data_IF_241662417456
#
_entry.id   IF_241662417456
#
_cell.length_a   1.000
_cell.length_b   1.000
_cell.length_c   1.000
_cell.angle_alpha   90.00
_cell.angle_beta   90.00
_cell.angle_gamma   90.00
#
_symmetry.space_group_name_H-M   'P 1'
#
loop_
_entity.id
_entity.type
_entity.pdbx_description
1 polymer ?
2 non-polymer ?
3 water ?
#
# COMPACT_ATOMS: atom_id res chain seq x y z
N UNK A 24 18.44 -11.17 20.47
CA UNK A 24 19.51 -11.85 19.77
C UNK A 24 19.97 -11.07 18.55
N UNK A 25 19.50 -9.83 18.48
CA UNK A 25 19.86 -8.93 17.41
C UNK A 25 21.15 -8.21 17.75
N UNK A 26 21.91 -7.83 16.72
CA UNK A 26 23.03 -6.95 16.98
C UNK A 26 22.53 -5.56 17.35
N UNK A 27 23.45 -4.76 17.92
CA UNK A 27 23.11 -3.38 18.25
C UNK A 27 22.73 -2.61 17.00
N UNK A 28 23.40 -2.91 15.88
CA UNK A 28 23.06 -2.27 14.62
C UNK A 28 21.66 -2.64 14.18
N UNK A 29 21.31 -3.93 14.30
CA UNK A 29 19.96 -4.36 13.92
C UNK A 29 18.92 -3.75 14.85
N UNK A 30 19.22 -3.64 16.15
CA UNK A 30 18.26 -3.04 17.07
C UNK A 30 18.04 -1.57 16.74
N UNK A 31 19.12 -0.85 16.40
CA UNK A 31 18.97 0.56 16.05
C UNK A 31 18.21 0.71 14.74
N UNK A 32 18.44 -0.21 13.81
CA UNK A 32 17.72 -0.17 12.54
C UNK A 32 16.21 -0.28 12.76
N UNK A 33 15.79 -1.26 13.55
CA UNK A 33 14.36 -1.43 13.81
C UNK A 33 13.83 -0.22 14.53
N UNK A 34 14.62 0.31 15.48
CA UNK A 34 14.20 1.50 16.21
C UNK A 34 13.99 2.68 15.28
N UNK A 35 14.88 2.88 14.31
CA UNK A 35 14.71 4.03 13.42
C UNK A 35 13.49 3.84 12.52
N UNK A 36 13.22 2.61 12.07
CA UNK A 36 12.02 2.35 11.27
C UNK A 36 10.75 2.56 12.08
N UNK A 37 10.65 1.96 13.28
CA UNK A 37 9.49 2.16 14.16
C UNK A 37 9.27 3.64 14.46
N UNK A 38 10.35 4.38 14.65
CA UNK A 38 10.25 5.81 14.89
C UNK A 38 9.64 6.52 13.69
N UNK A 39 10.16 6.22 12.49
CA UNK A 39 9.62 6.81 11.27
C UNK A 39 8.16 6.42 11.09
N UNK A 40 7.82 5.16 11.36
CA UNK A 40 6.42 4.70 11.26
C UNK A 40 5.51 5.46 12.23
N UNK A 41 5.89 5.50 13.51
CA UNK A 41 5.14 6.25 14.53
C UNK A 41 4.91 7.71 14.15
N UNK A 42 5.88 8.33 13.48
CA UNK A 42 5.78 9.77 13.22
C UNK A 42 4.93 10.07 12.00
N UNK A 43 4.79 9.10 11.09
CA UNK A 43 4.25 9.39 9.76
C UNK A 43 3.04 8.54 9.38
N UNK A 44 2.62 7.61 10.23
CA UNK A 44 1.44 6.78 9.95
C UNK A 44 0.36 7.23 10.95
N UNK A 45 -0.55 8.04 10.43
CA UNK A 45 -1.74 8.53 11.13
C UNK A 45 -2.73 7.38 11.15
N UNK A 46 -2.65 6.50 12.16
CA UNK A 46 -3.45 5.28 12.10
C UNK A 46 -4.95 5.54 12.31
N UNK A 47 -5.31 6.70 12.86
CA UNK A 47 -6.70 7.07 12.98
C UNK A 47 -7.20 7.87 11.77
N UNK A 48 -6.31 8.20 10.84
CA UNK A 48 -6.69 8.97 9.65
C UNK A 48 -7.33 10.31 10.03
N UNK A 49 -6.95 10.86 11.19
CA UNK A 49 -7.61 12.07 11.69
C UNK A 49 -7.35 13.29 10.80
N UNK A 50 -6.27 13.28 10.02
CA UNK A 50 -5.95 14.39 9.16
C UNK A 50 -6.27 14.11 7.70
N UNK A 51 -7.00 13.03 7.42
CA UNK A 51 -7.54 12.81 6.09
C UNK A 51 -8.85 13.59 6.00
N UNK A 52 -8.87 14.67 5.23
CA UNK A 52 -9.99 15.60 5.26
C UNK A 52 -10.16 16.21 3.88
N UNK A 53 -11.27 16.92 3.70
CA UNK A 53 -11.54 17.63 2.45
C UNK A 53 -11.50 16.71 1.24
N UNK A 54 -11.85 15.44 1.41
CA UNK A 54 -11.83 14.52 0.28
C UNK A 54 -13.16 14.57 -0.48
N UNK A 55 -13.09 14.20 -1.75
CA UNK A 55 -14.26 14.13 -2.59
C UNK A 55 -15.03 12.85 -2.29
N UNK A 56 -16.34 12.89 -2.56
CA UNK A 56 -17.23 11.77 -2.31
C UNK A 56 -18.10 11.56 -3.54
N UNK A 57 -18.54 10.32 -3.79
CA UNK A 57 -19.38 10.07 -4.96
C UNK A 57 -20.61 10.97 -4.95
N UNK A 58 -20.94 11.51 -6.12
CA UNK A 58 -22.03 12.46 -6.28
C UNK A 58 -23.32 12.02 -5.62
N UNK A 59 -24.08 12.99 -5.12
CA UNK A 59 -25.35 12.71 -4.48
C UNK A 59 -26.47 12.64 -5.53
N UNK A 78 -12.75 1.39 -28.21
CA UNK A 78 -13.97 0.81 -27.65
C UNK A 78 -13.66 -0.43 -26.82
N UNK A 79 -12.63 -1.18 -27.25
CA UNK A 79 -12.12 -2.28 -26.45
C UNK A 79 -11.35 -1.78 -25.23
N UNK A 80 -10.89 -0.53 -25.27
CA UNK A 80 -10.37 0.13 -24.07
C UNK A 80 -11.42 0.10 -22.96
N UNK A 81 -12.63 0.59 -23.26
CA UNK A 81 -13.68 0.66 -22.25
C UNK A 81 -14.02 -0.72 -21.70
N UNK A 82 -14.04 -1.75 -22.56
CA UNK A 82 -14.34 -3.09 -22.09
C UNK A 82 -13.34 -3.54 -21.04
N UNK A 83 -12.08 -3.19 -21.23
CA UNK A 83 -11.03 -3.55 -20.27
C UNK A 83 -11.02 -2.61 -19.07
N UNK A 84 -11.27 -1.31 -19.26
CA UNK A 84 -11.49 -0.43 -18.12
C UNK A 84 -12.71 -0.88 -17.31
N UNK A 85 -13.72 -1.44 -17.99
CA UNK A 85 -14.85 -2.02 -17.28
C UNK A 85 -14.41 -3.16 -16.38
N UNK A 86 -13.59 -4.07 -16.91
CA UNK A 86 -13.07 -5.16 -16.10
C UNK A 86 -12.09 -4.65 -15.03
N UNK A 87 -11.32 -3.61 -15.35
CA UNK A 87 -10.33 -3.09 -14.41
C UNK A 87 -10.99 -2.54 -13.15
N UNK A 88 -12.11 -1.84 -13.29
CA UNK A 88 -12.73 -1.16 -12.16
C UNK A 88 -13.51 -2.11 -11.25
N UNK A 89 -14.13 -3.16 -11.82
CA UNK A 89 -14.97 -4.08 -11.04
C UNK A 89 -14.17 -5.03 -10.15
N UNK A 90 -12.85 -4.85 -10.06
CA UNK A 90 -12.01 -5.75 -9.29
C UNK A 90 -11.95 -5.38 -7.81
N UNK A 91 -12.11 -4.10 -7.48
CA UNK A 91 -12.13 -3.62 -6.10
C UNK A 91 -13.48 -2.91 -5.88
N UNK A 92 -14.47 -3.66 -5.37
CA UNK A 92 -15.84 -3.16 -5.18
C UNK A 92 -16.13 -3.02 -3.69
N UNK A 93 -16.19 -1.79 -3.20
CA UNK A 93 -16.37 -1.52 -1.79
C UNK A 93 -17.52 -0.54 -1.56
N UNK A 94 -18.21 -0.73 -0.46
CA UNK A 94 -19.05 0.31 0.08
C UNK A 94 -18.23 1.14 1.05
N UNK A 95 -18.76 2.32 1.37
CA UNK A 95 -18.07 3.30 2.17
C UNK A 95 -18.97 3.74 3.31
N UNK A 96 -18.42 3.77 4.52
CA UNK A 96 -19.11 4.28 5.69
C UNK A 96 -18.34 5.46 6.27
N UNK A 97 -19.05 6.55 6.61
CA UNK A 97 -18.42 7.70 7.26
C UNK A 97 -19.14 7.96 8.56
N UNK A 98 -18.43 7.80 9.67
CA UNK A 98 -19.00 8.01 10.99
C UNK A 98 -18.61 9.41 11.45
N UNK A 99 -19.62 10.25 11.68
CA UNK A 99 -19.34 11.58 12.19
C UNK A 99 -19.08 11.58 13.68
N UNK A 100 -18.35 12.61 14.13
CA UNK A 100 -18.06 12.78 15.55
C UNK A 100 -19.34 12.83 16.38
N UNK A 101 -20.42 13.39 15.82
CA UNK A 101 -21.69 13.47 16.50
C UNK A 101 -22.39 12.13 16.67
N UNK A 102 -21.92 11.08 16.01
CA UNK A 102 -22.61 9.81 16.06
C UNK A 102 -23.38 9.48 14.81
N UNK A 103 -23.54 10.44 13.89
CA UNK A 103 -24.21 10.16 12.63
C UNK A 103 -23.37 9.25 11.77
N UNK A 104 -24.04 8.49 10.90
CA UNK A 104 -23.36 7.61 9.94
C UNK A 104 -23.91 7.85 8.54
N UNK A 105 -23.02 8.15 7.61
CA UNK A 105 -23.34 8.13 6.18
C UNK A 105 -22.80 6.82 5.60
N UNK A 106 -23.61 6.14 4.79
CA UNK A 106 -23.21 4.90 4.13
C UNK A 106 -23.48 5.04 2.63
N UNK A 107 -22.48 4.68 1.81
CA UNK A 107 -22.58 4.71 0.36
C UNK A 107 -22.46 3.29 -0.19
N UNK A 108 -23.46 2.87 -0.96
CA UNK A 108 -23.42 1.61 -1.71
C UNK A 108 -23.25 1.92 -3.19
N UNK A 109 -22.25 1.34 -3.84
CA UNK A 109 -21.92 1.74 -5.21
C UNK A 109 -22.94 1.20 -6.19
N UNK A 110 -22.95 1.72 -7.42
CA UNK A 110 -23.89 1.19 -8.42
C UNK A 110 -23.46 -0.16 -8.95
N UNK A 111 -24.28 -0.76 -9.81
CA UNK A 111 -23.85 -1.89 -10.60
C UNK A 111 -23.33 -1.38 -11.94
N UNK A 112 -22.44 -2.16 -12.56
CA UNK A 112 -21.96 -1.78 -13.88
C UNK A 112 -23.09 -1.98 -14.89
N UNK A 113 -23.48 -0.89 -15.55
CA UNK A 113 -24.58 -0.92 -16.51
C UNK A 113 -24.24 -0.18 -17.80
N UNK A 114 -22.96 -0.14 -18.17
CA UNK A 114 -22.53 0.37 -19.46
C UNK A 114 -22.28 1.86 -19.54
N UNK A 115 -22.17 2.56 -18.41
CA UNK A 115 -21.98 4.00 -18.45
C UNK A 115 -20.86 4.50 -17.56
N UNK A 116 -20.82 5.81 -17.31
CA UNK A 116 -19.77 6.41 -16.52
C UNK A 116 -19.92 6.15 -15.02
N UNK A 117 -20.99 5.50 -14.58
CA UNK A 117 -21.21 5.26 -13.15
C UNK A 117 -20.13 4.39 -12.53
N UNK A 118 -19.33 3.69 -13.33
CA UNK A 118 -18.22 2.93 -12.78
C UNK A 118 -17.10 3.81 -12.24
N UNK A 119 -17.13 5.11 -12.52
CA UNK A 119 -16.10 6.07 -12.15
C UNK A 119 -16.44 6.87 -10.90
N UNK A 120 -17.57 6.58 -10.25
CA UNK A 120 -18.08 7.45 -9.19
C UNK A 120 -17.13 7.51 -8.00
N UNK A 121 -16.39 6.45 -7.72
CA UNK A 121 -15.52 6.42 -6.55
C UNK A 121 -14.08 6.83 -6.85
N UNK A 122 -13.75 7.11 -8.11
CA UNK A 122 -12.34 7.38 -8.44
C UNK A 122 -11.83 8.65 -7.80
N UNK A 123 -12.55 9.76 -7.78
CA UNK A 123 -12.00 10.94 -7.11
C UNK A 123 -11.74 10.68 -5.65
N UNK A 124 -12.68 10.01 -4.97
CA UNK A 124 -12.46 9.73 -3.55
C UNK A 124 -11.22 8.85 -3.35
N UNK A 125 -11.09 7.77 -4.12
CA UNK A 125 -9.92 6.93 -3.94
C UNK A 125 -8.63 7.64 -4.33
N UNK A 126 -8.70 8.58 -5.27
CA UNK A 126 -7.50 9.35 -5.59
C UNK A 126 -7.08 10.21 -4.40
N UNK A 127 -8.05 10.81 -3.69
CA UNK A 127 -7.74 11.62 -2.51
C UNK A 127 -7.18 10.74 -1.39
N UNK A 128 -7.77 9.59 -1.17
CA UNK A 128 -7.15 8.62 -0.25
C UNK A 128 -5.76 8.18 -0.62
N UNK A 129 -5.55 7.81 -1.88
CA UNK A 129 -4.23 7.38 -2.30
C UNK A 129 -3.25 8.48 -2.04
N UNK A 130 -3.64 9.70 -2.39
CA UNK A 130 -2.75 10.84 -2.24
C UNK A 130 -2.39 11.06 -0.79
N UNK A 131 -3.39 11.00 0.08
CA UNK A 131 -3.14 11.14 1.51
C UNK A 131 -2.17 10.05 1.98
N UNK A 132 -2.38 8.82 1.52
CA UNK A 132 -1.50 7.74 1.97
C UNK A 132 -0.09 7.91 1.42
N UNK A 133 0.01 8.36 0.17
CA UNK A 133 1.32 8.57 -0.45
C UNK A 133 2.12 9.63 0.28
N UNK A 134 1.45 10.70 0.71
CA UNK A 134 2.14 11.75 1.48
C UNK A 134 2.77 11.16 2.73
N UNK A 135 2.02 10.29 3.42
CA UNK A 135 2.55 9.64 4.61
C UNK A 135 3.74 8.76 4.30
N UNK A 136 3.67 8.03 3.18
CA UNK A 136 4.77 7.16 2.77
C UNK A 136 6.00 7.97 2.42
N UNK A 137 5.82 9.07 1.68
CA UNK A 137 6.96 9.91 1.36
C UNK A 137 7.60 10.46 2.64
N UNK A 138 6.78 10.90 3.59
CA UNK A 138 7.28 11.38 4.88
C UNK A 138 8.04 10.30 5.63
N UNK A 139 7.51 9.07 5.63
CA UNK A 139 8.16 7.91 6.22
C UNK A 139 9.57 7.74 5.68
N UNK A 140 9.69 7.68 4.36
CA UNK A 140 10.99 7.50 3.73
C UNK A 140 11.95 8.64 4.08
N UNK A 141 11.46 9.88 4.10
CA UNK A 141 12.37 11.01 4.33
C UNK A 141 12.95 11.06 5.76
N UNK A 142 12.24 10.53 6.75
CA UNK A 142 12.78 10.33 8.10
C UNK A 142 13.93 9.36 8.17
N UNK A 143 13.96 8.37 7.30
CA UNK A 143 14.88 7.25 7.52
C UNK A 143 16.27 7.68 7.06
N UNK A 144 17.26 7.50 7.93
CA UNK A 144 18.63 7.93 7.62
C UNK A 144 19.16 7.24 6.37
N UNK A 145 19.01 5.91 6.31
CA UNK A 145 19.47 5.16 5.14
C UNK A 145 18.85 5.70 3.88
N UNK A 146 17.64 6.27 3.97
CA UNK A 146 17.01 6.80 2.77
C UNK A 146 17.47 8.22 2.47
N UNK A 147 17.42 9.13 3.44
CA UNK A 147 17.86 10.48 3.10
C UNK A 147 19.31 10.58 2.72
N UNK A 148 20.17 9.59 3.06
CA UNK A 148 21.55 9.59 2.61
C UNK A 148 21.74 9.17 1.18
N UNK A 149 20.68 8.74 0.49
CA UNK A 149 20.81 8.40 -0.92
C UNK A 149 20.75 9.68 -1.73
N UNK A 150 21.30 9.66 -2.94
CA UNK A 150 21.12 10.81 -3.85
C UNK A 150 19.65 11.06 -4.13
N UNK A 151 19.30 12.35 -4.27
CA UNK A 151 17.90 12.73 -4.46
C UNK A 151 17.27 12.03 -5.66
N UNK A 152 18.04 11.75 -6.70
CA UNK A 152 17.47 11.07 -7.86
C UNK A 152 17.05 9.66 -7.52
N UNK A 153 17.86 8.97 -6.72
CA UNK A 153 17.51 7.61 -6.31
C UNK A 153 16.34 7.61 -5.31
N UNK A 154 16.30 8.59 -4.41
CA UNK A 154 15.16 8.74 -3.52
C UNK A 154 13.86 8.82 -4.29
N UNK A 155 13.83 9.63 -5.35
CA UNK A 155 12.62 9.78 -6.16
C UNK A 155 12.31 8.48 -6.89
N UNK A 156 13.33 7.84 -7.48
CA UNK A 156 13.09 6.59 -8.20
C UNK A 156 12.56 5.50 -7.29
N UNK A 157 13.06 5.44 -6.05
CA UNK A 157 12.62 4.42 -5.11
C UNK A 157 11.18 4.66 -4.68
N UNK A 158 10.82 5.93 -4.43
CA UNK A 158 9.46 6.25 -4.02
C UNK A 158 8.47 6.01 -5.16
N UNK A 159 8.85 6.40 -6.39
CA UNK A 159 8.02 6.08 -7.54
C UNK A 159 7.79 4.57 -7.64
N UNK A 160 8.83 3.78 -7.35
CA UNK A 160 8.73 2.35 -7.52
C UNK A 160 7.90 1.67 -6.45
N UNK A 161 7.92 2.19 -5.22
CA UNK A 161 7.44 1.46 -4.05
C UNK A 161 6.28 2.12 -3.32
N UNK A 162 5.92 3.36 -3.65
CA UNK A 162 4.88 4.07 -2.90
C UNK A 162 3.62 3.22 -2.78
N UNK A 163 3.17 2.68 -3.91
CA UNK A 163 1.97 1.85 -3.88
C UNK A 163 2.16 0.65 -2.95
N UNK A 164 3.33 0.01 -2.98
CA UNK A 164 3.50 -1.17 -2.13
C UNK A 164 3.46 -0.80 -0.66
N UNK A 165 4.10 0.30 -0.29
CA UNK A 165 4.08 0.66 1.12
C UNK A 165 2.68 1.10 1.54
N UNK A 166 1.93 1.72 0.63
CA UNK A 166 0.54 2.04 0.96
C UNK A 166 -0.25 0.78 1.29
N UNK A 167 -0.10 -0.28 0.48
CA UNK A 167 -0.84 -1.52 0.73
C UNK A 167 -0.41 -2.19 2.03
N UNK A 168 0.88 -2.15 2.34
CA UNK A 168 1.35 -2.70 3.61
C UNK A 168 0.72 -1.95 4.78
N UNK A 169 0.65 -0.62 4.71
CA UNK A 169 -0.02 0.13 5.77
C UNK A 169 -1.52 -0.19 5.81
N UNK A 170 -2.18 -0.27 4.65
CA UNK A 170 -3.59 -0.62 4.67
C UNK A 170 -3.83 -1.99 5.26
N UNK A 171 -2.90 -2.91 5.06
CA UNK A 171 -3.12 -4.24 5.64
C UNK A 171 -3.24 -4.19 7.15
N UNK A 172 -2.52 -3.26 7.79
CA UNK A 172 -2.60 -3.21 9.23
C UNK A 172 -3.94 -2.71 9.73
N UNK A 173 -4.76 -2.07 8.89
CA UNK A 173 -6.09 -1.68 9.32
C UNK A 173 -7.15 -2.57 8.68
N UNK A 174 -6.73 -3.62 7.98
CA UNK A 174 -7.67 -4.57 7.38
C UNK A 174 -8.23 -5.49 8.45
N UNK A 175 -9.55 -5.67 8.43
CA UNK A 175 -10.25 -6.60 9.31
C UNK A 175 -10.65 -7.79 8.46
N UNK A 176 -9.96 -8.91 8.63
CA UNK A 176 -10.24 -10.03 7.74
C UNK A 176 -11.54 -10.73 8.11
N UNK A 177 -12.06 -10.51 9.33
CA UNK A 177 -13.33 -11.13 9.71
C UNK A 177 -14.52 -10.45 9.06
N UNK A 178 -14.45 -9.14 8.84
CA UNK A 178 -15.51 -8.40 8.19
C UNK A 178 -15.19 -7.93 6.78
N UNK A 179 -13.99 -8.24 6.26
CA UNK A 179 -13.63 -7.77 4.94
C UNK A 179 -13.67 -6.26 4.82
N UNK A 180 -13.14 -5.56 5.83
CA UNK A 180 -13.24 -4.11 5.93
C UNK A 180 -11.90 -3.47 6.28
N UNK A 181 -11.51 -2.42 5.53
CA UNK A 181 -10.37 -1.59 5.93
C UNK A 181 -10.91 -0.46 6.80
N UNK A 182 -10.48 -0.43 8.06
CA UNK A 182 -11.00 0.52 9.05
C UNK A 182 -10.07 1.70 9.20
N UNK A 183 -10.45 2.78 8.54
CA UNK A 183 -9.57 3.92 8.45
C UNK A 183 -10.12 5.02 9.34
N UNK A 184 -10.07 4.80 10.66
CA UNK A 184 -10.60 5.76 11.60
C UNK A 184 -12.09 5.87 11.43
N UNK A 185 -12.56 7.06 11.04
CA UNK A 185 -13.99 7.29 10.87
C UNK A 185 -14.51 6.88 9.51
N UNK A 186 -13.62 6.48 8.59
CA UNK A 186 -14.02 5.94 7.30
C UNK A 186 -13.82 4.43 7.34
N UNK A 187 -14.75 3.70 6.75
CA UNK A 187 -14.63 2.26 6.60
C UNK A 187 -14.90 1.89 5.14
N UNK A 188 -14.12 0.95 4.61
CA UNK A 188 -14.31 0.48 3.25
C UNK A 188 -14.58 -1.02 3.33
N UNK A 189 -15.79 -1.43 2.94
CA UNK A 189 -16.22 -2.81 3.18
C UNK A 189 -16.42 -3.50 1.85
N UNK A 190 -15.85 -4.70 1.71
CA UNK A 190 -15.99 -5.44 0.47
C UNK A 190 -17.44 -5.88 0.28
N UNK A 191 -17.99 -5.60 -0.90
CA UNK A 191 -19.31 -6.10 -1.25
C UNK A 191 -19.28 -7.62 -1.32
N UNK A 192 -20.35 -8.27 -0.88
CA UNK A 192 -20.42 -9.73 -0.96
C UNK A 192 -21.14 -10.19 -2.23
N UNK A 196 -18.52 -16.68 -3.19
CA UNK A 196 -18.48 -15.74 -2.08
C UNK A 196 -17.07 -15.31 -1.74
N UNK A 197 -16.63 -15.65 -0.52
CA UNK A 197 -15.27 -15.33 -0.10
C UNK A 197 -14.24 -16.00 -1.01
N UNK A 198 -14.50 -17.24 -1.42
CA UNK A 198 -13.59 -17.93 -2.32
C UNK A 198 -13.51 -17.24 -3.67
N UNK A 199 -14.58 -16.56 -4.09
CA UNK A 199 -14.56 -15.80 -5.34
C UNK A 199 -13.85 -14.45 -5.20
N UNK A 200 -13.72 -13.93 -3.97
CA UNK A 200 -12.99 -12.69 -3.74
C UNK A 200 -11.48 -12.93 -3.75
N UNK A 201 -11.02 -14.06 -3.20
CA UNK A 201 -9.60 -14.38 -3.21
C UNK A 201 -9.05 -14.57 -4.62
N UNK A 202 -9.91 -14.62 -5.63
CA UNK A 202 -9.41 -14.67 -7.00
C UNK A 202 -8.77 -13.36 -7.41
N UNK A 203 -9.23 -12.24 -6.86
CA UNK A 203 -8.62 -10.94 -7.13
C UNK A 203 -7.28 -10.85 -6.41
N UNK A 204 -6.16 -10.70 -7.13
CA UNK A 204 -4.85 -10.80 -6.46
C UNK A 204 -4.66 -9.84 -5.29
N UNK A 205 -5.20 -8.64 -5.38
CA UNK A 205 -5.04 -7.67 -4.30
C UNK A 205 -5.77 -8.12 -3.05
N UNK A 206 -6.96 -8.68 -3.20
CA UNK A 206 -7.71 -9.09 -2.03
C UNK A 206 -7.10 -10.33 -1.40
N UNK A 207 -6.72 -11.30 -2.22
CA UNK A 207 -6.01 -12.47 -1.70
C UNK A 207 -4.77 -12.05 -0.94
N UNK A 208 -4.04 -11.05 -1.45
CA UNK A 208 -2.86 -10.57 -0.75
C UNK A 208 -3.21 -10.07 0.65
N UNK A 209 -4.28 -9.28 0.79
CA UNK A 209 -4.58 -8.74 2.11
C UNK A 209 -5.01 -9.83 3.07
N UNK A 210 -5.81 -10.78 2.60
CA UNK A 210 -6.20 -11.88 3.49
C UNK A 210 -4.98 -12.72 3.87
N UNK A 211 -4.14 -13.08 2.90
CA UNK A 211 -3.02 -13.97 3.21
C UNK A 211 -1.99 -13.28 4.10
N UNK A 212 -1.73 -11.99 3.88
CA UNK A 212 -0.80 -11.28 4.76
C UNK A 212 -1.37 -11.12 6.17
N UNK A 213 -2.65 -10.78 6.29
CA UNK A 213 -3.23 -10.65 7.62
C UNK A 213 -3.13 -11.96 8.40
N UNK A 214 -3.27 -13.11 7.71
CA UNK A 214 -3.18 -14.41 8.34
C UNK A 214 -1.82 -14.67 8.96
N UNK A 215 -0.76 -14.02 8.50
CA UNK A 215 0.54 -14.26 9.13
C UNK A 215 0.63 -13.65 10.53
N UNK A 216 -0.30 -12.76 10.90
CA UNK A 216 -0.33 -12.15 12.22
C UNK A 216 1.01 -11.49 12.59
N UNK A 217 1.46 -10.59 11.70
CA UNK A 217 2.77 -9.98 11.86
C UNK A 217 2.76 -8.94 12.98
N UNK A 218 3.94 -8.68 13.55
CA UNK A 218 4.14 -7.60 14.51
C UNK A 218 4.31 -6.28 13.77
N UNK A 219 4.13 -5.17 14.50
CA UNK A 219 4.44 -3.86 13.90
C UNK A 219 5.84 -3.85 13.33
N UNK A 220 6.79 -4.44 14.06
CA UNK A 220 8.18 -4.42 13.61
C UNK A 220 8.36 -5.15 12.28
N UNK A 221 7.62 -6.26 12.09
CA UNK A 221 7.75 -6.99 10.84
C UNK A 221 7.11 -6.22 9.69
N UNK A 222 5.98 -5.54 9.94
CA UNK A 222 5.41 -4.69 8.89
C UNK A 222 6.37 -3.59 8.48
N UNK A 223 7.03 -2.93 9.44
CA UNK A 223 7.87 -1.81 9.03
C UNK A 223 9.12 -2.32 8.33
N UNK A 224 9.63 -3.50 8.70
CA UNK A 224 10.75 -4.08 7.93
C UNK A 224 10.31 -4.46 6.51
N UNK A 225 9.08 -4.99 6.34
CA UNK A 225 8.61 -5.20 4.97
C UNK A 225 8.56 -3.90 4.18
N UNK A 226 8.12 -2.81 4.82
CA UNK A 226 8.10 -1.52 4.13
C UNK A 226 9.50 -1.14 3.68
N UNK A 227 10.50 -1.34 4.56
CA UNK A 227 11.87 -0.96 4.21
C UNK A 227 12.40 -1.84 3.09
N UNK A 228 12.14 -3.15 3.16
CA UNK A 228 12.62 -4.04 2.10
C UNK A 228 12.02 -3.64 0.77
N UNK A 229 10.73 -3.34 0.76
CA UNK A 229 10.08 -2.88 -0.47
C UNK A 229 10.64 -1.55 -0.92
N UNK A 230 10.84 -0.61 0.03
CA UNK A 230 11.30 0.73 -0.34
C UNK A 230 12.70 0.67 -0.95
N UNK A 231 13.58 -0.14 -0.37
CA UNK A 231 14.97 -0.21 -0.80
C UNK A 231 15.16 -1.32 -1.83
N UNK A 232 14.32 -1.33 -2.87
CA UNK A 232 14.46 -2.31 -3.94
C UNK A 232 15.43 -1.77 -4.98
N UNK A 233 16.59 -2.41 -5.18
CA UNK A 233 17.61 -1.85 -6.08
C UNK A 233 17.23 -1.84 -7.55
N UNK A 234 16.19 -2.57 -7.94
CA UNK A 234 15.92 -2.80 -9.35
C UNK A 234 14.66 -2.07 -9.81
N UNK A 235 14.30 -0.97 -9.14
CA UNK A 235 13.27 -0.09 -9.67
C UNK A 235 13.83 0.72 -10.84
N UNK A 236 12.98 1.12 -11.78
CA UNK A 236 13.46 1.90 -12.93
C UNK A 236 14.12 3.19 -12.47
N UNK A 237 15.31 3.46 -13.02
CA UNK A 237 15.97 4.72 -12.80
C UNK A 237 16.94 4.76 -11.64
N UNK A 238 17.01 3.72 -10.83
CA UNK A 238 17.96 3.72 -9.71
C UNK A 238 19.39 3.69 -10.25
N UNK A 239 20.24 4.54 -9.70
CA UNK A 239 21.65 4.60 -10.06
C UNK A 239 22.58 3.93 -9.05
N UNK A 240 22.38 4.18 -7.77
CA UNK A 240 23.17 3.53 -6.72
C UNK A 240 22.64 2.14 -6.40
N UNK A 241 22.53 1.32 -7.45
CA UNK A 241 22.00 -0.03 -7.32
C UNK A 241 22.75 -0.82 -6.25
N UNK A 242 24.08 -0.69 -6.21
CA UNK A 242 24.86 -1.48 -5.27
C UNK A 242 24.58 -1.03 -3.84
N UNK A 243 24.52 0.28 -3.59
CA UNK A 243 24.25 0.75 -2.23
C UNK A 243 22.85 0.35 -1.81
N UNK A 244 21.88 0.44 -2.73
CA UNK A 244 20.51 0.13 -2.36
C UNK A 244 20.35 -1.35 -2.10
N UNK A 245 20.96 -2.18 -2.96
CA UNK A 245 20.98 -3.61 -2.75
C UNK A 245 21.58 -3.99 -1.41
N UNK A 246 22.69 -3.34 -1.02
CA UNK A 246 23.30 -3.65 0.28
C UNK A 246 22.37 -3.26 1.43
N UNK A 247 21.66 -2.14 1.29
CA UNK A 247 20.73 -1.73 2.35
C UNK A 247 19.55 -2.68 2.43
N UNK A 248 19.03 -3.11 1.28
CA UNK A 248 17.92 -4.05 1.28
C UNK A 248 18.32 -5.34 1.96
N UNK A 249 19.52 -5.86 1.66
CA UNK A 249 19.95 -7.10 2.27
C UNK A 249 20.03 -6.98 3.78
N UNK A 250 20.55 -5.85 4.28
CA UNK A 250 20.61 -5.59 5.72
C UNK A 250 19.23 -5.62 6.33
N UNK A 251 18.25 -5.01 5.65
CA UNK A 251 16.88 -5.02 6.18
C UNK A 251 16.30 -6.42 6.18
N UNK A 252 16.55 -7.20 5.12
CA UNK A 252 16.04 -8.56 5.12
C UNK A 252 16.73 -9.40 6.19
N UNK A 253 18.04 -9.24 6.38
CA UNK A 253 18.75 -9.97 7.42
C UNK A 253 18.21 -9.59 8.80
N UNK A 254 17.99 -8.29 9.03
CA UNK A 254 17.38 -7.87 10.29
C UNK A 254 16.03 -8.55 10.49
N UNK A 255 15.21 -8.61 9.44
CA UNK A 255 13.90 -9.24 9.59
C UNK A 255 14.05 -10.72 9.90
N UNK A 256 14.94 -11.42 9.17
CA UNK A 256 15.18 -12.83 9.42
C UNK A 256 15.59 -13.06 10.87
N UNK A 257 16.50 -12.23 11.37
CA UNK A 257 16.97 -12.37 12.76
C UNK A 257 15.88 -11.99 13.75
N UNK A 258 15.12 -10.93 13.49
CA UNK A 258 14.00 -10.62 14.37
C UNK A 258 13.10 -11.84 14.57
N UNK A 259 12.73 -12.49 13.47
CA UNK A 259 11.82 -13.63 13.55
C UNK A 259 12.47 -14.78 14.30
N UNK A 260 13.77 -15.00 14.09
CA UNK A 260 14.43 -16.12 14.76
C UNK A 260 14.46 -15.89 16.26
N UNK A 261 14.71 -14.66 16.69
CA UNK A 261 14.83 -14.38 18.11
C UNK A 261 13.50 -14.30 18.82
N UNK A 262 12.40 -13.97 18.13
CA UNK A 262 11.15 -13.66 18.80
C UNK A 262 9.98 -14.57 18.43
N UNK A 263 10.17 -15.56 17.55
CA UNK A 263 9.07 -16.40 17.09
C UNK A 263 9.49 -17.87 17.03
N UNK A 264 9.53 -18.54 18.18
CA UNK A 264 9.96 -19.95 18.20
C UNK A 264 8.87 -20.95 17.85
N UNK A 265 7.63 -20.50 17.62
CA UNK A 265 6.51 -21.41 17.54
C UNK A 265 6.51 -22.18 16.20
N UNK A 266 6.03 -23.43 16.20
CA UNK A 266 5.94 -24.17 14.93
C UNK A 266 5.09 -23.46 13.88
N UNK A 267 4.15 -22.61 14.28
CA UNK A 267 3.35 -21.94 13.27
C UNK A 267 4.17 -20.93 12.48
N UNK A 268 5.32 -20.50 13.01
CA UNK A 268 6.13 -19.49 12.38
C UNK A 268 7.37 -20.08 11.72
N UNK A 269 7.43 -21.39 11.58
CA UNK A 269 8.47 -21.96 10.75
C UNK A 269 8.31 -21.42 9.35
N UNK A 270 9.41 -21.02 8.75
CA UNK A 270 9.43 -20.51 7.40
C UNK A 270 8.74 -19.14 7.29
N UNK A 271 8.46 -18.47 8.41
CA UNK A 271 7.75 -17.18 8.33
C UNK A 271 8.54 -16.19 7.51
N UNK A 272 9.86 -16.11 7.71
CA UNK A 272 10.65 -15.17 6.93
C UNK A 272 10.46 -15.41 5.45
N UNK A 273 10.50 -16.68 5.02
CA UNK A 273 10.39 -16.97 3.61
C UNK A 273 8.98 -16.68 3.11
N UNK A 274 7.97 -16.90 3.95
CA UNK A 274 6.61 -16.55 3.55
C UNK A 274 6.48 -15.05 3.33
N UNK A 275 7.08 -14.26 4.22
CA UNK A 275 7.04 -12.79 4.08
C UNK A 275 7.73 -12.38 2.80
N UNK A 276 8.92 -12.95 2.52
CA UNK A 276 9.61 -12.53 1.30
C UNK A 276 8.81 -12.93 0.06
N UNK A 277 8.13 -14.06 0.10
CA UNK A 277 7.28 -14.42 -1.04
C UNK A 277 6.11 -13.46 -1.20
N UNK A 278 5.53 -12.97 -0.09
CA UNK A 278 4.46 -11.97 -0.19
C UNK A 278 4.99 -10.67 -0.79
N UNK A 279 6.22 -10.29 -0.46
CA UNK A 279 6.78 -9.07 -1.06
C UNK A 279 6.97 -9.22 -2.55
N UNK A 280 7.40 -10.40 -3.00
CA UNK A 280 7.46 -10.65 -4.43
C UNK A 280 6.07 -10.52 -5.04
N UNK A 281 5.06 -11.10 -4.40
CA UNK A 281 3.70 -11.01 -4.93
C UNK A 281 3.22 -9.57 -4.91
N UNK A 282 3.56 -8.83 -3.87
CA UNK A 282 3.16 -7.43 -3.82
C UNK A 282 3.74 -6.65 -4.99
N UNK A 283 4.99 -6.96 -5.36
CA UNK A 283 5.59 -6.28 -6.50
C UNK A 283 4.84 -6.59 -7.78
N UNK A 284 4.43 -7.85 -7.97
CA UNK A 284 3.61 -8.21 -9.12
C UNK A 284 2.29 -7.45 -9.12
N UNK A 285 1.59 -7.43 -7.97
CA UNK A 285 0.34 -6.66 -7.83
C UNK A 285 0.56 -5.19 -8.16
N UNK A 286 1.68 -4.63 -7.69
CA UNK A 286 2.05 -3.25 -8.01
C UNK A 286 2.08 -3.04 -9.52
N UNK A 287 2.76 -3.94 -10.24
CA UNK A 287 2.86 -3.79 -11.69
C UNK A 287 1.49 -3.90 -12.36
N UNK A 288 0.68 -4.87 -11.95
CA UNK A 288 -0.69 -4.99 -12.44
C UNK A 288 -1.45 -3.68 -12.26
N UNK A 289 -1.43 -3.15 -11.04
CA UNK A 289 -2.22 -1.95 -10.78
C UNK A 289 -1.67 -0.71 -11.44
N UNK A 290 -0.36 -0.61 -11.63
CA UNK A 290 0.13 0.55 -12.37
C UNK A 290 -0.44 0.54 -13.79
N UNK A 291 -0.37 -0.60 -14.45
CA UNK A 291 -0.92 -0.67 -15.81
C UNK A 291 -2.42 -0.44 -15.78
N UNK A 292 -3.10 -1.02 -14.79
CA UNK A 292 -4.54 -0.82 -14.67
C UNK A 292 -4.89 0.66 -14.52
N UNK A 293 -4.15 1.38 -13.66
CA UNK A 293 -4.47 2.79 -13.46
C UNK A 293 -4.14 3.64 -14.67
N UNK A 294 -3.04 3.34 -15.36
CA UNK A 294 -2.71 4.11 -16.57
C UNK A 294 -3.78 3.92 -17.65
N UNK A 295 -4.39 2.74 -17.74
CA UNK A 295 -5.49 2.54 -18.68
C UNK A 295 -6.69 3.40 -18.31
N UNK A 296 -7.11 3.34 -17.04
CA UNK A 296 -8.25 4.14 -16.60
C UNK A 296 -7.96 5.62 -16.78
N UNK A 297 -6.76 6.05 -16.38
CA UNK A 297 -6.36 7.45 -16.51
C UNK A 297 -6.43 7.90 -17.95
N UNK A 298 -6.15 6.99 -18.88
CA UNK A 298 -6.09 7.37 -20.28
C UNK A 298 -7.46 7.69 -20.84
N UNK A 299 -8.51 7.02 -20.36
CA UNK A 299 -9.86 7.31 -20.84
C UNK A 299 -10.66 8.18 -19.88
N UNK A 300 -10.29 8.24 -18.60
CA UNK A 300 -11.05 9.01 -17.62
C UNK A 300 -10.07 9.57 -16.59
N UNK A 301 -9.55 10.79 -16.82
CA UNK A 301 -8.53 11.34 -15.92
C UNK A 301 -9.01 11.45 -14.49
N UNK A 302 -8.13 11.06 -13.56
CA UNK A 302 -8.46 11.12 -12.14
C UNK A 302 -7.23 11.29 -11.24
N UNK A 303 -6.03 11.02 -11.73
CA UNK A 303 -4.85 11.11 -10.87
C UNK A 303 -4.62 12.55 -10.41
N UNK A 304 -4.42 12.71 -9.10
CA UNK A 304 -4.03 13.99 -8.53
C UNK A 304 -2.64 14.36 -9.02
N UNK A 305 -2.23 15.61 -8.85
CA UNK A 305 -0.84 15.96 -9.19
C UNK A 305 0.21 15.10 -8.49
N UNK A 306 0.01 14.73 -7.22
CA UNK A 306 1.02 13.87 -6.59
C UNK A 306 1.05 12.51 -7.25
N UNK A 307 -0.13 11.96 -7.57
CA UNK A 307 -0.13 10.66 -8.25
C UNK A 307 0.52 10.77 -9.62
N UNK A 308 0.21 11.84 -10.37
CA UNK A 308 0.85 12.00 -11.67
C UNK A 308 2.36 12.01 -11.55
N UNK A 309 2.87 12.75 -10.57
CA UNK A 309 4.30 12.79 -10.35
C UNK A 309 4.86 11.40 -10.06
N UNK A 310 4.16 10.63 -9.21
CA UNK A 310 4.64 9.29 -8.87
C UNK A 310 4.55 8.34 -10.05
N UNK A 311 3.58 8.53 -10.94
CA UNK A 311 3.37 7.63 -12.05
C UNK A 311 4.01 8.14 -13.34
N UNK A 312 4.79 9.23 -13.25
CA UNK A 312 5.53 9.76 -14.38
C UNK A 312 4.73 10.57 -15.38
N UNK A 313 3.49 10.95 -15.07
CA UNK A 313 2.67 11.71 -16.00
C UNK A 313 3.17 13.15 -16.05
N UNK A 314 3.45 13.63 -17.26
CA UNK A 314 4.13 14.92 -17.40
C UNK A 314 3.18 16.12 -17.45
N UNK A 315 1.90 15.91 -17.77
CA UNK A 315 0.99 17.01 -17.95
C UNK A 315 0.83 17.51 -19.39
N UNK A 316 1.53 16.89 -20.35
CA UNK A 316 1.41 17.21 -21.76
C UNK A 316 0.67 16.10 -22.51
N UNK A 317 -0.23 16.49 -23.41
CA UNK A 317 -0.95 15.52 -24.25
C UNK A 317 -0.01 14.91 -25.29
#
# INVERSE_FOLDING_TARGET
MKKGHHHHHHGSERTGTQPLGVQGLTEEQRMMIRELMDAQMKTFDTTFSHFKNFRLPGVLSSGCELPESLQAPSREEAAKWSQVRKDLCSLKVSLQLRGEDGSVWNYKPPADSGGKEIFSLLPHMADMSTYMFKGIISFAKVISYFRDLPIEDQISLLKGAAFELCQLRFNTVFNAETGTWECGRLSYCLEDTAGGFQQLLLEPMLKFHYMLKKLQLHEEEYVLMQAISLFSPDRPGVLQHRVVDQLQEQFAITLKSYIECNRPQPAHRFLFLKIMAMLTELRSINAQHTQRLLRIQDIHPFATPLMQELFGITGSLVPR
#
